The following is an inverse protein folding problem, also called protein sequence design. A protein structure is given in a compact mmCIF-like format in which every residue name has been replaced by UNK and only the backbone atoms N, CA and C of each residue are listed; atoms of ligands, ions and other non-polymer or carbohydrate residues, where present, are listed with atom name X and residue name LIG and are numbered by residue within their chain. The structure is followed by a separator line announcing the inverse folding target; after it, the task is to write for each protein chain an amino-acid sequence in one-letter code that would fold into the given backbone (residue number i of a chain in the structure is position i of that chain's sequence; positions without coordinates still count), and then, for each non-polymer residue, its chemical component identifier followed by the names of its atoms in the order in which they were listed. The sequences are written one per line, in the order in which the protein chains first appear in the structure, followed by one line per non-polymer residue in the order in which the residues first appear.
data_IF_512278854637
#
_entry.id   IF_512278854637
#
_cell.length_a   1.000
_cell.length_b   1.000
_cell.length_c   1.000
_cell.angle_alpha   90.00
_cell.angle_beta   90.00
_cell.angle_gamma   90.00
#
_symmetry.space_group_name_H-M   'P 1'
#
loop_
_entity.id
_entity.type
_entity.pdbx_description
1 polymer ?
#
# COMPACT_ATOMS: atom_id res chain seq x y z
N UNK A 1 17.11 -29.58 -0.64
CA UNK A 1 16.63 -28.63 -1.75
C UNK A 1 16.14 -27.99 -1.76
N UNK A 2 14.58 -27.99 -1.38
CA UNK A 2 13.35 -26.92 -1.33
C UNK A 2 14.11 -25.64 -0.37
N UNK A 3 15.05 -26.04 0.64
CA UNK A 3 15.51 -24.90 1.52
C UNK A 3 16.59 -23.87 1.15
N UNK A 4 17.07 -24.59 0.50
CA UNK A 4 18.42 -23.82 -0.58
C UNK A 4 17.91 -23.00 -1.68
N UNK A 5 16.79 -23.54 -2.44
CA UNK A 5 16.55 -22.51 -3.39
C UNK A 5 15.19 -21.13 -2.78
N UNK A 6 14.17 -21.40 -1.90
CA UNK A 6 13.40 -20.60 -1.28
C UNK A 6 14.93 -19.67 -0.67
N UNK A 7 15.89 -19.67 -0.03
CA UNK A 7 16.82 -18.59 0.49
C UNK A 7 17.42 -17.99 -0.83
N UNK A 8 17.74 -18.51 -1.62
CA UNK A 8 18.37 -17.95 -2.73
C UNK A 8 17.68 -16.45 -3.72
N UNK A 9 16.36 -16.90 -3.73
CA UNK A 9 15.68 -16.42 -4.04
C UNK A 9 15.30 -14.54 -3.28
N UNK A 10 15.18 -15.21 -1.53
CA UNK A 10 15.00 -13.66 -0.67
C UNK A 10 16.25 -12.87 -1.19
N UNK A 11 17.14 -13.07 -1.26
CA UNK A 11 18.78 -12.14 -1.68
C UNK A 11 18.70 -11.08 -2.66
N UNK A 12 17.56 -11.79 -3.75
CA UNK A 12 17.17 -10.67 -5.11
C UNK A 12 16.94 -9.70 -4.94
N UNK A 13 17.10 -8.69 -5.84
CA UNK A 13 16.97 -6.97 -5.57
C UNK A 13 15.39 -7.41 -6.20
N UNK A 14 14.48 -6.84 -5.72
CA UNK A 14 12.91 -6.21 -5.98
C UNK A 14 12.44 -6.38 -7.42
N UNK A 15 13.48 -5.53 -7.93
CA UNK A 15 13.32 -5.47 -9.32
C UNK A 15 13.69 -6.84 -10.31
N UNK A 16 14.53 -7.51 -10.16
CA UNK A 16 14.78 -8.71 -10.28
C UNK A 16 13.69 -10.06 -10.48
N UNK A 17 12.72 -9.96 -8.98
CA UNK A 17 11.29 -10.57 -8.60
C UNK A 17 10.67 -10.03 -9.87
N UNK A 18 10.47 -8.94 -9.58
CA UNK A 18 9.61 -7.98 -10.66
C UNK A 18 9.44 -8.64 -11.60
N UNK A 19 10.79 -8.38 -12.47
CA UNK A 19 11.11 -8.43 -13.42
C UNK A 19 10.53 -10.27 -13.89
N UNK A 20 11.26 -11.29 -13.14
CA UNK A 20 10.79 -12.67 -13.26
C UNK A 20 9.01 -12.68 -13.47
N UNK A 21 8.61 -12.55 -11.93
CA UNK A 21 6.78 -12.60 -11.88
C UNK A 21 6.72 -12.20 -13.53
N UNK A 22 7.08 -10.75 -14.10
CA UNK A 22 6.47 -10.42 -15.32
C UNK A 22 6.60 -11.46 -16.69
N UNK A 23 7.59 -11.54 -16.73
CA UNK A 23 8.67 -13.03 -17.66
C UNK A 23 7.72 -14.07 -18.31
N UNK A 24 7.98 -14.35 -16.52
CA UNK A 24 6.61 -16.03 -16.40
C UNK A 24 5.32 -15.39 -16.71
N UNK A 25 4.70 -14.45 -16.00
CA UNK A 25 3.39 -14.01 -16.59
C UNK A 25 2.92 -14.21 -17.84
N UNK A 26 4.00 -12.95 -18.95
CA UNK A 26 4.07 -13.29 -20.20
C UNK A 26 4.03 -14.84 -21.17
N UNK A 27 4.70 -15.58 -20.63
CA UNK A 27 5.23 -16.72 -21.18
C UNK A 27 3.97 -17.87 -20.76
N UNK A 28 3.14 -17.43 -19.38
CA UNK A 28 2.25 -18.36 -19.38
C UNK A 28 0.91 -18.02 -20.37
N UNK A 29 0.84 -16.75 -20.44
CA UNK A 29 -0.61 -16.06 -21.66
C UNK A 29 -0.29 -16.37 -22.73
N UNK A 30 1.21 -16.25 -23.80
CA UNK A 30 1.68 -16.38 -24.65
C UNK A 30 1.40 -18.10 -24.83
N UNK A 31 1.76 -19.24 -23.98
CA UNK A 31 1.21 -20.71 -24.02
C UNK A 31 -0.09 -21.08 -24.24
N UNK A 32 -1.09 -20.14 -23.54
CA UNK A 32 -2.56 -20.80 -22.97
C UNK A 32 -2.95 -19.84 -25.01
N UNK A 33 -2.64 -19.06 -24.68
CA UNK A 33 -3.12 -18.55 -26.37
C UNK A 33 -2.70 -19.17 -27.59
N UNK A 34 -1.41 -19.39 -27.62
CA UNK A 34 -0.62 -20.63 -28.35
C UNK A 34 -1.81 -22.26 -28.64
N UNK A 35 -1.69 -22.51 -27.49
CA UNK A 35 -2.88 -23.30 -27.66
C UNK A 35 -4.17 -23.15 -28.04
N UNK A 36 -4.75 -22.53 -27.24
CA UNK A 36 -5.78 -21.99 -27.90
C UNK A 36 -6.09 -21.36 -29.15
N UNK A 37 -5.39 -20.64 -29.93
CA UNK A 37 -5.22 -20.63 -31.14
C UNK A 37 -4.95 -21.97 -32.14
N UNK A 38 -3.83 -23.10 -31.93
CA UNK A 38 -3.87 -24.22 -32.28
C UNK A 38 -4.93 -24.99 -32.31
N UNK A 39 -5.85 -24.91 -30.78
CA UNK A 39 -6.72 -26.29 -30.90
C UNK A 39 -8.04 -25.87 -31.76
N UNK A 40 -8.49 -24.37 -32.21
CA UNK A 40 -9.14 -23.77 -33.19
C UNK A 40 -8.74 -23.87 -34.54
N UNK A 41 -7.40 -24.23 -34.67
CA UNK A 41 -7.37 -24.21 -36.07
C UNK A 41 -7.72 -25.99 -36.74
N UNK A 42 -7.16 -26.69 -35.61
CA UNK A 42 -7.38 -28.13 -35.92
C UNK A 42 -8.61 -28.46 -35.96
N UNK A 43 -9.44 -27.76 -35.24
CA UNK A 43 -10.83 -27.68 -35.20
C UNK A 43 -11.86 -27.18 -36.49
N UNK A 44 -11.04 -26.43 -37.60
CA UNK A 44 -11.49 -25.82 -38.62
C UNK A 44 -11.03 -27.03 -39.46
N UNK A 45 -9.46 -27.75 -39.48
CA UNK A 45 -9.19 -28.57 -40.06
C UNK A 45 -9.98 -29.84 -40.31
N UNK A 46 -10.55 -30.22 -39.12
CA UNK A 46 -11.40 -31.41 -39.25
C UNK A 46 -12.98 -31.41 -39.97
N UNK A 47 -13.35 -30.13 -39.45
CA UNK A 47 -14.78 -29.80 -40.05
C UNK A 47 -14.94 -29.64 -41.68
N UNK A 48 -14.00 -28.97 -42.15
CA UNK A 48 -13.69 -28.96 -43.79
C UNK A 48 -13.37 -30.48 -43.87
N UNK A 49 -12.88 -31.31 -43.32
CA UNK A 49 -12.74 -32.42 -44.64
C UNK A 49 -13.99 -33.51 -43.94
N UNK A 50 -14.41 -33.19 -42.88
CA UNK A 50 -16.27 -34.07 -42.37
C UNK A 50 -16.74 -33.74 -43.72
N UNK A 51 -17.13 -32.48 -44.19
CA UNK A 51 -17.62 -31.84 -44.94
C UNK A 51 -18.09 -32.29 -46.28
N UNK A 52 -16.23 -32.43 -46.59
CA UNK A 52 -16.43 -33.21 -48.01
C UNK A 52 -16.20 -33.83 -48.04
N UNK A 53 -16.12 -35.08 -47.84
CA UNK A 53 -16.08 -36.47 -47.39
C UNK A 53 -17.83 -36.93 -47.48
N UNK A 54 -18.60 -35.84 -46.33
CA UNK A 54 -19.79 -36.35 -46.56
C UNK A 54 -20.31 -36.03 -48.04
N UNK A 55 -19.85 -35.59 -48.96
CA UNK A 55 -20.81 -35.49 -50.32
C UNK A 55 -20.11 -36.68 -51.06
N UNK A 56 -19.55 -37.56 -50.66
CA UNK A 56 -18.64 -38.73 -51.65
C UNK A 56 -19.98 -39.96 -51.60
N UNK A 57 -20.98 -40.23 -50.44
CA UNK A 57 -21.45 -40.89 -50.12
C UNK A 57 -22.57 -41.08 -51.22
N UNK A 58 -23.57 -40.30 -51.51
CA UNK A 58 -24.74 -39.48 -52.49
C UNK A 58 -23.77 -39.88 -53.51
N UNK A 59 -22.78 -39.94 -54.17
CA UNK A 59 -22.79 -40.37 -55.41
C UNK A 59 -22.25 -41.88 -55.37
N UNK A 60 -21.30 -42.43 -54.22
CA UNK A 60 -21.77 -44.36 -54.75
C UNK A 60 -22.57 -44.55 -54.64
N UNK A 61 -23.90 -44.07 -53.75
CA UNK A 61 -25.10 -44.78 -54.02
C UNK A 61 -25.96 -44.42 -54.91
N UNK A 62 -25.82 -42.97 -55.66
CA UNK A 62 -26.18 -43.15 -56.58
C UNK A 62 -25.66 -43.99 -58.00
N UNK A 63 -24.47 -44.51 -57.91
CA UNK A 63 -23.82 -45.47 -58.71
C UNK A 63 -24.34 -46.54 -58.86
N UNK A 64 -24.52 -46.61 -57.34
CA UNK A 64 -25.16 -48.49 -56.98
C UNK A 64 -26.32 -48.23 -57.70
N UNK A 65 -27.22 -47.87 -57.17
CA UNK A 65 -28.43 -47.75 -57.48
C UNK A 65 -28.89 -47.75 -59.25
N UNK A 66 -28.23 -47.03 -59.32
CA UNK A 66 -27.83 -47.30 -61.31
C UNK A 66 -28.06 -48.34 -61.95
N UNK A 67 -26.63 -48.89 -61.26
CA UNK A 67 -26.66 -50.30 -61.82
C UNK A 67 -27.16 -52.11 -61.62
N UNK A 68 -27.84 -50.91 -60.38
CA UNK A 68 -29.30 -51.97 -59.54
C UNK A 68 -30.20 -52.24 -60.77
N UNK A 69 -30.47 -50.70 -61.48
CA UNK A 69 -31.60 -50.74 -62.43
C UNK A 69 -31.17 -51.35 -63.94
N UNK A 70 -29.89 -50.96 -64.07
CA UNK A 70 -29.11 -51.80 -65.42
C UNK A 70 -29.27 -53.22 -64.86
N UNK A 71 -29.39 -54.03 -63.72
CA UNK A 71 -29.01 -55.11 -63.84
C UNK A 71 -30.41 -55.90 -63.65
N UNK A 72 -31.76 -54.88 -62.88
CA UNK A 72 -32.98 -55.39 -63.04
C UNK A 72 -33.95 -55.32 -64.81
N UNK A 73 -33.35 -54.44 -65.55
CA UNK A 73 -33.96 -54.09 -67.15
C UNK A 73 -33.00 -55.25 -67.40
N UNK A 74 -32.00 -55.96 -67.44
CA UNK A 74 -31.47 -56.73 -68.29
C UNK A 74 -31.91 -58.37 -67.86
N UNK A 75 -32.43 -58.50 -66.68
CA UNK A 75 -33.26 -59.64 -66.22
C UNK A 75 -34.10 -59.84 -66.73
N UNK A 76 -35.53 -58.49 -66.80
CA UNK A 76 -36.12 -58.17 -67.39
C UNK A 76 -36.28 -58.75 -68.75
N UNK A 77 -35.40 -58.00 -69.77
CA UNK A 77 -35.35 -58.86 -70.91
C UNK A 77 -35.20 -60.28 -71.28
N UNK A 78 -34.76 -61.04 -70.54
CA UNK A 78 -34.59 -62.88 -70.11
C UNK A 78 -35.51 -63.16 -69.50
N UNK A 79 -36.81 -62.99 -69.13
CA UNK A 79 -37.82 -63.60 -69.32
C UNK A 79 -38.62 -64.39 -70.03
N UNK A 80 -38.87 -65.39 -69.92
CA UNK A 80 -39.96 -66.16 -71.10
C UNK A 80 -40.95 -65.66 -71.07
N UNK A 81 -41.62 -65.33 -72.25
CA UNK A 81 -42.44 -64.35 -72.75
C UNK A 81 -43.98 -65.15 -72.69
N UNK A 82 -44.14 -65.80 -71.49
CA UNK A 82 -45.22 -66.47 -71.27
C UNK A 82 -45.95 -65.94 -70.21
N UNK A 83 -45.74 -64.72 -69.78
CA UNK A 83 -46.25 -63.95 -68.96
C UNK A 83 -47.34 -62.62 -69.56
N UNK A 84 -48.54 -62.78 -69.10
CA UNK A 84 -49.70 -61.98 -70.36
C UNK A 84 -49.05 -60.63 -70.12
N UNK A 85 -48.32 -60.27 -68.35
CA UNK A 85 -48.42 -58.11 -68.34
C UNK A 85 -47.05 -57.53 -68.92
N UNK A 86 -45.89 -58.56 -69.71
CA UNK A 86 -45.01 -58.52 -70.48
C UNK A 86 -44.96 -58.19 -72.30
N UNK A 87 -46.19 -59.17 -72.85
CA UNK A 87 -46.60 -59.36 -73.97
C UNK A 87 -46.71 -58.08 -74.45
N UNK A 88 -46.99 -56.97 -74.29
CA UNK A 88 -47.01 -56.05 -74.49
C UNK A 88 -45.86 -55.14 -74.91
N UNK A 89 -45.28 -55.56 -74.28
CA UNK A 89 -43.28 -55.06 -74.59
C UNK A 89 -42.86 -54.88 -75.65
N UNK A 90 -42.55 -54.12 -76.24
CA UNK A 90 -41.91 -54.54 -77.47
C UNK A 90 -40.67 -54.72 -77.57
N UNK A 91 -39.64 -56.14 -77.98
CA UNK A 91 -38.06 -55.66 -77.68
C UNK A 91 -37.47 -54.76 -77.87
N UNK A 92 -37.47 -53.36 -78.86
CA UNK A 92 -36.80 -52.41 -79.05
C UNK A 92 -37.21 -51.60 -77.54
N UNK A 93 -38.40 -51.72 -76.47
CA UNK A 93 -38.69 -50.95 -75.60
C UNK A 93 -37.55 -51.35 -74.27
N UNK A 94 -36.90 -52.67 -74.43
CA UNK A 94 -36.10 -53.31 -73.51
C UNK A 94 -35.23 -52.82 -73.42
N UNK A 95 -34.43 -52.81 -75.08
CA UNK A 95 -32.98 -52.75 -75.51
C UNK A 95 -33.06 -51.00 -75.11
N UNK A 96 -34.06 -50.34 -75.73
CA UNK A 96 -33.83 -48.87 -75.07
C UNK A 96 -33.47 -48.40 -73.57
N UNK A 97 -34.71 -49.28 -73.01
CA UNK A 97 -34.52 -49.28 -71.48
C UNK A 97 -32.95 -49.37 -70.99
N UNK A 98 -32.49 -50.72 -71.16
CA UNK A 98 -31.14 -51.15 -71.03
C UNK A 98 -30.14 -50.11 -71.64
N UNK A 99 -30.36 -49.69 -72.89
CA UNK A 99 -29.76 -48.57 -73.16
C UNK A 99 -29.32 -47.18 -72.20
N UNK A 100 -30.34 -46.94 -72.04
CA UNK A 100 -30.53 -45.76 -71.15
C UNK A 100 -30.37 -45.91 -69.29
N UNK A 101 -30.29 -47.40 -68.96
CA UNK A 101 -29.80 -47.49 -67.80
C UNK A 101 -28.12 -47.50 -68.10
N UNK A 102 -27.56 -48.06 -68.92
CA UNK A 102 -26.04 -48.20 -69.26
C UNK A 102 -25.49 -46.51 -68.92
N UNK A 103 -26.20 -45.58 -69.66
CA UNK A 103 -25.91 -44.28 -70.48
C UNK A 103 -25.78 -44.09 -68.81
N UNK A 104 -27.15 -43.98 -67.36
CA UNK A 104 -27.10 -43.63 -66.27
C UNK A 104 -26.35 -43.89 -65.54
N UNK A 105 -25.47 -45.16 -65.39
CA UNK A 105 -24.45 -45.80 -65.01
C UNK A 105 -23.07 -45.25 -65.12
N UNK A 106 -22.76 -45.01 -66.63
CA UNK A 106 -21.76 -44.11 -66.62
C UNK A 106 -21.75 -42.61 -66.07
N UNK A 107 -22.61 -41.97 -66.75
CA UNK A 107 -23.71 -40.60 -65.60
C UNK A 107 -22.71 -40.55 -64.03
N UNK A 108 -23.40 -41.59 -63.08
CA UNK A 108 -23.41 -41.85 -62.05
C UNK A 108 -21.57 -42.10 -61.92
N UNK A 109 -21.23 -43.25 -62.64
CA UNK A 109 -19.38 -43.29 -62.86
C UNK A 109 -18.38 -42.31 -62.63
N UNK A 110 -19.29 -40.93 -63.88
CA UNK A 110 -18.15 -39.71 -64.29
C UNK A 110 -18.63 -38.89 -63.24
N UNK A 111 -19.92 -38.62 -62.52
CA UNK A 111 -20.03 -37.93 -60.81
C UNK A 111 -18.96 -37.81 -59.94
N UNK A 112 -19.21 -39.59 -59.68
CA UNK A 112 -18.31 -40.24 -58.77
C UNK A 112 -16.53 -40.18 -58.48
N UNK A 113 -15.96 -39.97 -60.10
CA UNK A 113 -14.90 -40.11 -60.66
C UNK A 113 -14.69 -38.57 -60.20
N UNK A 114 -15.83 -37.54 -60.86
CA UNK A 114 -14.74 -36.35 -60.21
C UNK A 114 -15.06 -36.20 -58.80
N UNK A 115 -15.84 -36.57 -57.71
CA UNK A 115 -15.25 -36.34 -56.41
C UNK A 115 -14.16 -36.95 -56.06
N UNK A 116 -13.83 -37.89 -56.73
CA UNK A 116 -12.70 -38.77 -56.60
C UNK A 116 -11.25 -37.90 -56.92
N UNK A 117 -11.68 -37.36 -57.69
CA UNK A 117 -10.36 -36.79 -58.40
C UNK A 117 -10.02 -35.20 -57.87
N UNK A 118 -11.18 -34.24 -57.52
CA UNK A 118 -11.60 -32.69 -57.70
C UNK A 118 -10.60 -32.11 -56.20
N UNK A 119 -10.08 -33.07 -55.25
CA UNK A 119 -9.25 -32.26 -54.55
C UNK A 119 -7.92 -33.11 -53.94
N UNK A 120 -7.27 -33.72 -54.66
CA UNK A 120 -6.22 -34.18 -54.10
C UNK A 120 -4.67 -33.44 -53.24
N UNK A 121 -5.07 -32.20 -53.41
CA UNK A 121 -3.90 -31.44 -52.98
C UNK A 121 -4.32 -30.75 -51.66
N UNK A 122 -5.12 -30.51 -50.75
CA UNK A 122 -5.62 -30.30 -49.99
C UNK A 122 -6.26 -30.58 -48.61
N UNK A 123 -6.61 -32.24 -48.90
CA UNK A 123 -6.58 -33.43 -48.09
C UNK A 123 -5.24 -34.00 -47.16
N UNK A 124 -6.08 -34.29 -45.88
CA UNK A 124 -5.06 -34.22 -44.95
C UNK A 124 -4.62 -35.91 -45.20
N UNK A 125 -3.13 -36.30 -45.47
CA UNK A 125 -2.08 -37.69 -45.87
C UNK A 125 -2.59 -38.78 -45.40
N UNK A 126 -3.35 -38.04 -43.87
CA UNK A 126 -3.65 -39.66 -42.87
C UNK A 126 -5.10 -40.06 -43.29
N UNK A 127 -6.10 -39.38 -44.57
CA UNK A 127 -6.92 -40.67 -45.24
C UNK A 127 -6.46 -40.58 -46.85
N UNK A 128 -5.50 -40.97 -46.90
CA UNK A 128 -4.82 -40.97 -48.27
C UNK A 128 -4.52 -42.43 -49.05
N UNK A 129 -5.46 -43.29 -48.17
CA UNK A 129 -5.57 -44.82 -49.37
C UNK A 129 -6.65 -44.84 -49.99
N UNK A 130 -6.74 -43.98 -51.13
CA UNK A 130 -8.02 -44.16 -51.99
C UNK A 130 -7.28 -45.47 -53.14
N UNK A 131 -6.54 -46.28 -52.90
CA UNK A 131 -6.12 -47.46 -53.82
C UNK A 131 -7.02 -48.19 -54.15
N UNK A 132 -8.08 -48.58 -52.86
CA UNK A 132 -8.98 -49.62 -52.83
C UNK A 132 -10.40 -48.55 -53.70
N UNK A 133 -10.38 -47.82 -53.48
CA UNK A 133 -11.34 -47.03 -54.02
C UNK A 133 -11.59 -46.96 -55.71
N UNK A 134 -10.25 -46.92 -56.12
CA UNK A 134 -9.77 -46.15 -57.08
C UNK A 134 -9.29 -48.20 -57.99
N UNK A 135 -8.95 -48.76 -57.49
CA UNK A 135 -9.14 -49.96 -58.14
C UNK A 135 -10.53 -50.78 -58.48
N UNK A 136 -11.50 -50.25 -57.52
CA UNK A 136 -12.83 -50.65 -57.61
C UNK A 136 -13.65 -49.65 -58.78
N UNK A 137 -13.24 -48.82 -58.84
CA UNK A 137 -13.51 -47.76 -60.01
C UNK A 137 -13.23 -48.36 -61.34
N UNK A 138 -11.44 -49.01 -61.50
CA UNK A 138 -10.88 -49.01 -62.75
C UNK A 138 -11.65 -50.86 -63.07
N UNK A 139 -11.91 -51.00 -62.01
CA UNK A 139 -12.67 -52.59 -62.36
C UNK A 139 -14.38 -52.20 -63.02
N UNK A 140 -14.86 -51.15 -62.59
CA UNK A 140 -16.06 -50.92 -62.75
C UNK A 140 -15.92 -50.23 -64.21
N UNK A 141 -14.87 -49.52 -64.79
CA UNK A 141 -14.49 -49.14 -66.14
C UNK A 141 -14.48 -50.39 -66.83
N UNK A 142 -13.41 -51.45 -66.76
CA UNK A 142 -13.45 -52.73 -67.48
C UNK A 142 -14.91 -53.58 -67.83
N UNK A 143 -15.57 -53.08 -66.43
CA UNK A 143 -16.68 -54.41 -66.82
C UNK A 143 -18.18 -53.70 -67.81
N UNK A 144 -18.06 -52.27 -67.53
CA UNK A 144 -18.50 -51.33 -68.78
C UNK A 144 -17.60 -50.93 -70.08
N UNK A 145 -16.81 -51.46 -70.83
CA UNK A 145 -16.31 -51.53 -71.54
C UNK A 145 -16.44 -53.25 -72.11
N UNK A 146 -16.61 -53.83 -71.64
CA UNK A 146 -16.54 -55.25 -72.16
C UNK A 146 -18.11 -55.32 -72.29
N UNK A 147 -19.36 -54.75 -70.93
CA UNK A 147 -20.75 -54.75 -71.70
C UNK A 147 -21.33 -54.05 -72.64
N UNK A 148 -19.80 -52.61 -72.89
CA UNK A 148 -20.20 -52.36 -74.31
C UNK A 148 -19.67 -53.20 -75.14
N UNK A 149 -18.86 -54.05 -75.49
CA UNK A 149 -18.24 -54.54 -76.90
C UNK A 149 -19.34 -55.63 -76.69
N UNK A 150 -20.09 -56.47 -76.08
CA UNK A 150 -21.36 -57.56 -76.20
C UNK A 150 -22.45 -57.03 -76.14
N UNK A 151 -22.83 -55.71 -75.93
CA UNK A 151 -23.69 -55.05 -76.28
C UNK A 151 -24.01 -54.96 -77.52
N UNK A 152 -22.54 -54.35 -78.46
CA UNK A 152 -22.80 -53.64 -79.63
C UNK A 152 -22.85 -54.70 -80.67
N UNK A 153 -22.71 -56.10 -80.47
CA UNK A 153 -22.96 -57.25 -81.38
C UNK A 153 -24.79 -57.81 -81.79
N UNK A 154 -25.04 -56.61 -81.77
CA UNK A 154 -26.67 -56.83 -82.01
C UNK A 154 -27.86 -58.12 -81.42
N UNK A 155 -27.46 -59.31 -81.28
CA UNK A 155 -27.99 -60.48 -81.50
C UNK A 155 -27.58 -61.22 -79.87
N UNK A 156 -27.39 -60.41 -78.91
CA UNK A 156 -26.95 -60.89 -77.84
C UNK A 156 -28.69 -61.54 -77.16
N UNK A 157 -29.77 -60.77 -77.47
CA UNK A 157 -31.23 -61.48 -77.05
C UNK A 157 -31.47 -62.59 -77.37
N UNK A 158 -31.03 -62.75 -78.13
CA UNK A 158 -31.21 -64.56 -79.21
C UNK A 158 -30.02 -65.41 -78.79
N UNK A 159 -29.09 -65.13 -78.76
CA UNK A 159 -27.81 -65.89 -78.65
C UNK A 159 -27.40 -66.35 -76.92
N UNK A 160 -27.82 -67.34 -76.04
CA UNK A 160 -27.81 -67.55 -74.91
C UNK A 160 -26.69 -67.91 -74.43
N UNK A 161 -25.75 -68.03 -75.30
CA UNK A 161 -24.48 -67.83 -75.16
C UNK A 161 -23.54 -66.08 -74.61
N UNK A 162 -24.17 -65.45 -75.65
CA UNK A 162 -23.57 -64.14 -75.50
C UNK A 162 -24.41 -63.69 -73.79
N UNK A 163 -26.28 -63.78 -73.94
CA UNK A 163 -26.97 -63.09 -73.19
C UNK A 163 -26.46 -63.59 -71.74
N UNK A 164 -25.66 -64.90 -71.33
CA UNK A 164 -25.40 -65.57 -70.21
C UNK A 164 -23.71 -64.83 -69.77
N UNK A 165 -22.85 -64.70 -70.89
CA UNK A 165 -21.76 -63.74 -70.68
C UNK A 165 -21.96 -62.29 -70.48
N UNK A 166 -23.12 -61.58 -70.92
CA UNK A 166 -23.32 -60.30 -70.73
C UNK A 166 -23.75 -59.74 -69.32
N UNK A 167 -24.94 -61.26 -69.11
CA UNK A 167 -25.27 -61.39 -67.58
C UNK A 167 -24.40 -61.59 -66.22
N UNK A 168 -23.41 -62.00 -66.63
CA UNK A 168 -22.17 -62.21 -65.88
C UNK A 168 -21.53 -61.24 -65.45
N UNK A 169 -21.33 -60.34 -66.68
CA UNK A 169 -20.01 -59.27 -66.58
C UNK A 169 -21.13 -57.58 -65.71
N UNK A 170 -22.74 -58.41 -66.26
CA UNK A 170 -23.38 -57.29 -65.06
C UNK A 170 -23.31 -57.53 -63.79
N UNK A 171 -23.21 -58.58 -63.23
CA UNK A 171 -23.59 -58.93 -62.03
C UNK A 171 -21.81 -58.96 -61.22
N UNK A 172 -20.83 -58.65 -62.39
CA UNK A 172 -19.75 -58.17 -61.50
C UNK A 172 -19.95 -56.73 -61.29
N UNK A 173 -20.16 -55.98 -62.39
CA UNK A 173 -20.48 -54.98 -62.47
C UNK A 173 -20.92 -54.45 -60.80
N UNK A 174 -22.04 -55.14 -60.73
CA UNK A 174 -23.03 -54.99 -59.84
C UNK A 174 -22.06 -55.22 -58.48
N UNK A 175 -21.61 -55.97 -58.02
CA UNK A 175 -20.70 -56.94 -57.05
C UNK A 175 -19.74 -55.47 -56.85
N UNK A 176 -18.73 -55.03 -57.74
CA UNK A 176 -17.97 -53.75 -57.87
C UNK A 176 -18.48 -52.93 -57.27
N UNK A 177 -19.90 -51.89 -58.20
CA UNK A 177 -20.57 -51.11 -57.30
C UNK A 177 -20.80 -50.97 -56.11
N UNK A 178 -21.47 -52.32 -55.73
CA UNK A 178 -21.76 -52.74 -54.05
C UNK A 178 -20.77 -52.50 -53.35
N UNK A 179 -19.23 -52.49 -53.77
CA UNK A 179 -18.24 -52.80 -52.85
C UNK A 179 -17.87 -51.15 -52.25
N UNK A 180 -18.31 -50.59 -53.36
CA UNK A 180 -17.63 -48.75 -53.01
C UNK A 180 -18.36 -47.86 -52.08
N UNK A 181 -19.55 -48.09 -51.16
CA UNK A 181 -20.35 -47.73 -50.25
C UNK A 181 -19.71 -48.25 -49.06
N UNK A 182 -19.17 -49.71 -48.98
CA UNK A 182 -18.53 -50.29 -47.94
C UNK A 182 -17.41 -50.04 -48.07
N UNK A 183 -16.60 -49.43 -48.76
CA UNK A 183 -15.27 -48.82 -48.17
C UNK A 183 -15.02 -47.47 -47.79
N UNK A 184 -16.25 -46.45 -48.43
CA UNK A 184 -16.45 -45.42 -47.94
C UNK A 184 -16.90 -45.25 -46.38
N UNK A 185 -17.44 -46.19 -45.86
CA UNK A 185 -17.97 -46.06 -44.78
C UNK A 185 -17.35 -47.35 -43.58
N UNK A 186 -16.05 -48.25 -44.16
CA UNK A 186 -15.46 -48.45 -43.51
C UNK A 186 -14.20 -47.14 -43.36
N UNK A 187 -13.74 -46.84 -43.97
CA UNK A 187 -12.99 -45.58 -44.29
C UNK A 187 -13.20 -44.42 -43.24
N UNK A 188 -14.56 -44.32 -43.55
CA UNK A 188 -15.32 -42.94 -42.27
C UNK A 188 -15.34 -43.67 -40.74
N UNK A 189 -15.36 -44.49 -40.90
CA UNK A 189 -15.35 -45.43 -39.12
C UNK A 189 -14.01 -45.49 -38.51
N UNK A 190 -12.85 -45.72 -39.28
CA UNK A 190 -11.55 -45.68 -39.14
C UNK A 190 -11.18 -43.99 -38.92
N UNK A 191 -11.49 -43.28 -39.70
CA UNK A 191 -11.48 -41.78 -39.54
C UNK A 191 -11.82 -41.07 -38.59
N UNK A 192 -12.55 -41.79 -38.05
CA UNK A 192 -13.95 -41.33 -36.91
C UNK A 192 -12.92 -41.65 -35.59
N UNK A 193 -12.58 -42.80 -35.46
CA UNK A 193 -11.40 -43.40 -34.25
C UNK A 193 -10.49 -42.76 -34.14
N UNK A 194 -10.01 -42.58 -35.39
CA UNK A 194 -8.81 -42.08 -35.14
C UNK A 194 -8.77 -40.66 -34.69
N UNK A 195 -9.20 -39.84 -35.37
CA UNK A 195 -9.67 -38.42 -34.98
C UNK A 195 -10.04 -38.26 -33.38
N UNK A 196 -10.84 -39.25 -32.95
CA UNK A 196 -11.49 -39.30 -31.69
C UNK A 196 -10.23 -39.43 -30.52
N UNK A 197 -9.13 -40.58 -31.26
CA UNK A 197 -8.04 -40.93 -30.07
C UNK A 197 -7.19 -39.10 -30.28
N UNK A 198 -7.01 -38.81 -31.15
CA UNK A 198 -6.03 -37.98 -31.24
C UNK A 198 -6.94 -36.33 -30.43
N UNK A 199 -7.78 -36.46 -30.65
CA UNK A 199 -8.83 -35.40 -29.70
C UNK A 199 -8.55 -35.29 -28.56
N UNK A 200 -8.67 -37.11 -28.04
CA UNK A 200 -8.93 -36.90 -26.20
C UNK A 200 -7.35 -36.73 -26.05
N UNK A 201 -6.13 -36.79 -26.72
CA UNK A 201 -4.71 -36.07 -26.26
C UNK A 201 -4.61 -34.62 -26.42
N UNK A 202 -5.67 -34.44 -27.21
CA UNK A 202 -5.42 -32.69 -27.37
C UNK A 202 -6.39 -31.91 -26.17
N UNK A 203 -7.29 -32.58 -25.94
CA UNK A 203 -8.15 -32.44 -24.52
C UNK A 203 -7.37 -32.54 -23.45
N UNK A 204 -6.57 -33.62 -23.20
CA UNK A 204 -6.20 -33.79 -22.09
C UNK A 204 -4.82 -32.67 -22.04
N UNK A 205 -4.12 -32.44 -22.81
CA UNK A 205 -2.80 -31.63 -23.05
C UNK A 205 -3.62 -30.06 -22.91
N UNK A 206 -4.42 -29.35 -23.60
CA UNK A 206 -4.93 -28.18 -23.31
C UNK A 206 -5.57 -27.80 -21.55
N UNK A 207 -6.29 -29.16 -21.01
CA UNK A 207 -6.61 -28.74 -19.82
C UNK A 207 -5.35 -29.26 -18.85
N UNK A 208 -4.84 -29.97 -18.54
CA UNK A 208 -2.91 -29.81 -18.19
C UNK A 208 -2.36 -28.85 -18.13
N UNK A 209 -2.11 -28.19 -19.36
CA UNK A 209 -1.54 -26.83 -19.52
C UNK A 209 -2.29 -25.80 -18.97
N UNK A 210 -3.30 -25.57 -19.32
CA UNK A 210 -4.78 -24.77 -18.63
C UNK A 210 -4.57 -24.90 -16.92
N UNK A 211 -4.27 -26.23 -16.52
CA UNK A 211 -4.29 -26.00 -14.81
C UNK A 211 -3.00 -25.85 -14.35
N UNK A 212 -1.83 -26.45 -14.98
CA UNK A 212 -0.30 -25.87 -14.57
C UNK A 212 -0.16 -24.41 -14.71
N UNK A 213 -0.89 -23.57 -16.05
CA UNK A 213 -0.48 -22.29 -16.14
C UNK A 213 -1.33 -21.29 -14.73
N UNK A 214 -2.78 -21.98 -14.11
CA UNK A 214 -3.65 -21.38 -13.01
C UNK A 214 -3.06 -21.68 -11.55
N UNK A 215 -1.94 -23.13 -11.02
CA UNK A 215 -1.32 -23.31 -10.47
C UNK A 215 0.02 -22.33 -10.59
N UNK A 216 0.59 -22.11 -11.30
CA UNK A 216 1.87 -20.96 -11.46
C UNK A 216 1.19 -19.67 -11.15
N UNK A 217 0.27 -19.04 -11.76
CA UNK A 217 -0.25 -18.00 -11.27
C UNK A 217 -0.49 -17.52 -10.18
N UNK A 218 -1.17 -18.94 -9.63
CA UNK A 218 -1.78 -18.38 -7.80
C UNK A 218 -0.42 -18.49 -7.03
N UNK A 219 0.72 -19.70 -7.37
CA UNK A 219 1.93 -19.33 -6.61
C UNK A 219 2.68 -17.96 -7.08
N UNK A 220 2.68 -17.52 -8.13
CA UNK A 220 3.09 -16.41 -8.53
C UNK A 220 2.27 -14.77 -7.47
N UNK A 221 1.09 -15.05 -7.67
CA UNK A 221 0.45 -13.81 -6.97
C UNK A 221 0.64 -14.21 -5.36
N UNK A 222 0.89 -15.44 -4.85
CA UNK A 222 1.62 -15.90 -3.21
C UNK A 222 2.87 -14.87 -3.19
N UNK A 223 3.87 -15.17 -4.32
CA UNK A 223 4.89 -15.11 -3.96
C UNK A 223 5.22 -13.61 -4.12
N UNK A 224 4.50 -12.72 -5.15
CA UNK A 224 4.36 -11.09 -4.94
C UNK A 224 3.61 -10.27 -3.96
N UNK A 225 2.66 -11.36 -2.85
CA UNK A 225 2.43 -10.98 -1.77
C UNK A 225 3.31 -11.05 -0.65
N UNK A 226 4.43 -11.98 -0.60
CA UNK A 226 4.96 -12.12 0.86
C UNK A 226 5.93 -11.25 0.09
N UNK A 227 6.90 -10.87 -1.08
CA UNK A 227 7.92 -10.28 -1.29
C UNK A 227 7.87 -9.13 -1.57
N UNK A 228 6.32 -8.17 -2.05
CA UNK A 228 6.43 -6.80 -2.52
C UNK A 228 5.88 -6.38 -0.93
N UNK A 229 4.28 -6.90 -1.04
CA UNK A 229 2.68 -6.15 -0.49
C UNK A 229 3.12 -6.27 0.78
N UNK A 230 3.24 -7.75 1.61
CA UNK A 230 3.48 -7.07 2.70
C UNK A 230 4.60 -6.59 3.65
N UNK A 231 6.09 -6.48 2.96
CA UNK A 231 6.67 -6.34 3.43
C UNK A 231 6.44 -4.34 3.31
N UNK A 232 6.30 -4.00 2.29
CA UNK A 232 5.72 -2.52 2.28
C UNK A 232 4.48 -2.42 3.08
N UNK A 233 3.38 -2.98 3.31
CA UNK A 233 2.86 -2.67 4.63
C UNK A 233 3.10 -2.65 5.92
N UNK A 234 4.03 -3.27 6.07
CA UNK A 234 5.03 -3.26 7.72
C UNK A 234 5.89 -2.05 7.61
N UNK A 235 6.28 -1.55 6.70
CA UNK A 235 7.42 -0.08 5.85
C UNK A 235 6.16 1.22 6.88
N UNK A 236 4.85 0.99 5.67
CA UNK A 236 3.90 1.63 6.05
C UNK A 236 3.58 2.07 7.53
N UNK A 237 3.09 1.33 7.99
CA UNK A 237 2.35 0.60 9.37
C UNK A 237 3.64 1.32 10.12
N UNK A 238 5.10 1.10 10.11
CA UNK A 238 5.81 1.54 11.05
C UNK A 238 5.69 3.11 11.09
N UNK A 239 6.04 3.53 9.89
CA UNK A 239 6.20 5.31 9.73
C UNK A 239 5.02 5.79 10.03
N UNK A 240 3.81 5.10 10.04
CA UNK A 240 2.28 5.72 10.83
C UNK A 240 2.93 6.17 12.33
N UNK A 241 3.25 4.81 12.98
CA UNK A 241 3.49 4.84 14.59
C UNK A 241 4.33 5.81 14.60
N UNK A 242 5.80 5.79 13.90
CA UNK A 242 6.98 6.79 14.04
C UNK A 242 6.09 8.23 13.89
N UNK A 243 5.11 8.58 12.44
CA UNK A 243 4.67 9.69 12.98
C UNK A 243 3.73 9.94 14.49
N UNK A 244 3.26 9.01 14.68
CA UNK A 244 2.40 8.77 16.11
C UNK A 244 2.97 9.26 16.96
N UNK A 245 4.25 9.24 17.17
CA UNK A 245 5.08 9.78 18.63
C UNK A 245 5.79 8.59 19.04
N UNK A 246 5.51 7.42 18.52
CA UNK A 246 6.44 6.17 18.44
C UNK A 246 7.97 6.14 18.04
N UNK A 247 8.90 6.82 18.99
CA UNK A 247 10.14 6.87 17.91
C UNK A 247 11.03 5.75 18.44
N UNK A 248 10.33 4.87 19.51
CA UNK A 248 11.27 3.57 19.65
C UNK A 248 11.00 2.61 18.92
N UNK A 249 9.95 2.40 18.30
CA UNK A 249 9.73 1.15 17.40
C UNK A 249 10.96 1.62 16.13
N UNK A 250 11.78 0.04 15.89
CA UNK A 250 12.40 0.12 14.76
C UNK A 250 11.84 -1.20 13.80
N UNK A 251 12.21 -0.91 12.54
CA UNK A 251 11.35 -1.06 11.28
C UNK A 251 12.51 -2.50 11.33
N UNK A 252 12.01 -3.52 11.76
CA UNK A 252 12.71 -4.76 11.46
C UNK A 252 12.23 -5.51 9.85
N UNK A 253 13.04 -5.80 8.91
CA UNK A 253 12.65 -6.53 7.26
C UNK A 253 13.26 -7.31 7.56
N UNK A 254 13.34 -9.33 7.94
CA UNK A 254 14.21 -10.12 7.49
C UNK A 254 14.46 -9.83 5.53
N UNK A 255 14.61 -9.37 5.26
CA UNK A 255 15.22 -9.30 3.80
C UNK A 255 16.61 -8.74 3.35
N UNK A 256 17.42 -8.68 2.40
CA UNK A 256 18.49 -8.12 2.04
C UNK A 256 18.32 -7.65 0.58
N UNK A 257 17.20 -6.74 0.53
CA UNK A 257 17.15 -6.06 -1.06
C UNK A 257 16.72 -4.74 -0.38
N UNK A 258 15.60 -4.09 -1.53
CA UNK A 258 15.88 -2.67 -1.48
C UNK A 258 14.36 -2.20 -0.54
N UNK A 259 13.80 -3.57 0.33
CA UNK A 259 12.88 -3.02 1.15
C UNK A 259 13.82 -3.41 2.72
N UNK A 260 14.56 -3.69 3.11
CA UNK A 260 15.41 -3.17 3.73
C UNK A 260 16.52 -2.04 3.77
N UNK A 261 17.06 -1.57 2.96
CA UNK A 261 17.78 -0.40 2.64
C UNK A 261 16.55 0.74 2.77
N UNK A 262 15.39 0.66 2.54
CA UNK A 262 14.45 1.44 3.15
C UNK A 262 13.91 1.82 4.59
N UNK A 263 13.88 0.20 4.79
CA UNK A 263 13.30 0.20 6.37
C UNK A 263 14.91 0.36 7.35
N UNK A 264 16.02 0.49 6.86
CA UNK A 264 17.69 0.89 7.41
C UNK A 264 17.36 2.42 7.45
N UNK A 265 16.79 3.39 6.38
CA UNK A 265 16.98 4.39 6.08
C UNK A 265 15.59 5.14 7.09
N UNK A 266 14.80 4.65 6.99
CA UNK A 266 14.04 5.04 7.74
C UNK A 266 14.56 4.78 9.48
N UNK A 267 14.63 4.05 9.89
CA UNK A 267 15.33 3.57 11.37
C UNK A 267 16.67 4.88 11.54
N UNK A 268 17.40 5.07 10.49
CA UNK A 268 18.45 6.35 10.58
C UNK A 268 17.42 7.92 10.76
N UNK A 269 16.40 7.91 9.76
CA UNK A 269 15.61 9.11 10.43
C UNK A 269 15.09 9.41 11.35
N UNK A 270 14.45 8.40 12.24
CA UNK A 270 13.89 8.24 13.08
C UNK A 270 15.25 8.01 14.40
N UNK A 271 16.23 7.91 14.21
CA UNK A 271 17.19 8.02 15.24
C UNK A 271 17.76 9.39 15.40
N UNK A 272 18.36 9.99 13.98
CA UNK A 272 18.81 11.52 13.92
C UNK A 272 17.33 12.69 14.78
N UNK A 273 15.91 12.45 14.24
CA UNK A 273 14.85 12.60 14.99
C UNK A 273 14.69 12.86 16.53
N UNK A 274 15.23 11.44 16.86
CA UNK A 274 15.44 11.56 18.56
C UNK A 274 16.55 12.49 18.60
N UNK A 275 17.69 12.35 18.50
CA UNK A 275 18.60 13.39 18.95
C UNK A 275 18.77 14.76 18.58
N UNK A 276 17.84 15.40 17.91
CA UNK A 276 17.47 16.79 17.14
C UNK A 276 16.54 16.99 18.61
N UNK A 277 15.36 16.17 18.55
CA UNK A 277 14.49 16.30 19.65
C UNK A 277 15.05 16.37 21.18
N UNK A 278 16.18 15.60 21.51
CA UNK A 278 16.38 15.62 23.11
C UNK A 278 17.43 16.95 22.84
N UNK A 279 18.14 16.85 21.64
CA UNK A 279 19.03 18.27 22.02
C UNK A 279 18.38 19.70 21.80
N UNK A 280 17.08 19.62 21.27
CA UNK A 280 16.42 20.97 21.84
C UNK A 280 15.64 20.73 22.50
N UNK A 281 15.54 19.60 23.45
CA UNK A 281 14.87 19.88 24.91
C UNK A 281 15.78 20.26 26.09
N UNK A 282 16.80 20.06 25.59
CA UNK A 282 17.98 20.27 26.80
C UNK A 282 18.23 22.29 26.16
N UNK A 283 18.72 22.58 24.80
CA UNK A 283 18.11 23.90 24.79
C UNK A 283 17.62 24.46 24.86
N UNK A 284 16.00 23.93 24.92
CA UNK A 284 14.87 24.77 25.64
C UNK A 284 15.04 25.03 27.52
N UNK A 285 15.71 23.99 27.71
CA UNK A 285 15.92 23.93 29.25
C UNK A 285 16.96 24.79 29.63
N UNK A 286 17.93 24.46 29.26
CA UNK A 286 19.10 25.64 29.33
C UNK A 286 18.27 27.35 29.08
N UNK A 287 17.59 27.46 28.16
CA UNK A 287 16.83 28.98 28.00
C UNK A 287 16.14 29.43 29.05
N UNK A 288 15.28 28.13 29.13
CA UNK A 288 14.42 28.83 30.23
C UNK A 288 15.21 28.97 31.87
N UNK A 289 16.14 27.91 32.32
CA UNK A 289 17.00 28.81 32.90
C UNK A 289 17.83 29.70 33.07
N UNK A 290 18.17 30.16 31.95
CA UNK A 290 18.67 32.16 31.69
C UNK A 290 17.75 32.79 31.76
N UNK A 291 16.86 32.68 30.99
CA UNK A 291 15.71 33.49 31.20
C UNK A 291 15.07 33.49 32.78
N UNK A 292 14.92 32.45 33.97
CA UNK A 292 15.01 33.19 35.33
C UNK A 292 15.75 33.22 36.05
N UNK A 293 17.22 33.11 35.55
CA UNK A 293 18.06 33.56 35.90
C UNK A 293 18.05 35.23 36.01
N UNK A 294 18.03 35.70 34.93
CA UNK A 294 18.17 37.25 34.02
C UNK A 294 16.76 38.16 34.57
N UNK A 295 15.52 37.25 35.10
CA UNK A 295 14.41 37.76 35.59
C UNK A 295 15.04 38.01 37.00
N UNK A 296 15.84 37.24 37.94
CA UNK A 296 16.25 37.31 38.66
C UNK A 296 17.20 38.46 39.24
N UNK A 297 17.86 38.44 38.85
CA UNK A 297 19.37 39.61 38.76
C UNK A 297 18.60 41.08 38.23
N UNK A 298 17.44 40.94 37.05
CA UNK A 298 16.76 42.11 36.89
C UNK A 298 16.31 42.50 38.64
N UNK A 299 15.46 41.85 39.22
CA UNK A 299 14.92 41.78 40.52
C UNK A 299 15.58 42.57 41.72
N UNK A 300 16.80 41.68 42.15
CA UNK A 300 18.15 41.93 42.99
C UNK A 300 18.55 43.30 42.40
N UNK A 301 18.81 43.91 40.78
CA UNK A 301 19.62 45.03 40.41
C UNK A 301 18.41 46.36 41.31
N UNK A 302 16.53 45.89 40.75
CA UNK A 302 15.90 47.01 40.97
C UNK A 302 15.95 47.21 42.91
N UNK A 303 16.21 46.20 43.70
CA UNK A 303 16.20 46.68 45.36
C UNK A 303 17.46 46.89 45.25
N UNK A 304 18.41 46.50 44.89
CA UNK A 304 19.92 47.24 45.18
C UNK A 304 19.65 49.09 45.14
N UNK A 305 19.18 49.22 43.14
CA UNK A 305 19.14 50.55 43.15
C UNK A 305 18.63 51.35 44.53
N UNK A 306 17.43 50.84 44.93
CA UNK A 306 16.94 51.25 46.08
C UNK A 306 17.48 50.91 47.59
N UNK A 307 17.83 49.81 47.72
CA UNK A 307 18.76 50.07 49.03
C UNK A 307 20.05 50.80 48.83
N UNK A 308 20.70 51.08 48.04
CA UNK A 308 21.68 52.63 47.69
C UNK A 308 21.12 53.61 48.10
N UNK A 309 19.95 54.22 47.82
CA UNK A 309 19.78 55.15 47.99
C UNK A 309 19.00 55.25 49.37
N UNK A 310 18.85 54.25 50.58
CA UNK A 310 18.44 53.81 51.41
C UNK A 310 19.57 53.53 52.49
N UNK A 311 20.72 53.32 52.21
CA UNK A 311 21.89 53.50 52.54
C UNK A 311 22.82 54.29 52.57
N UNK A 312 22.83 55.16 51.72
CA UNK A 312 23.22 56.10 51.53
C UNK A 312 22.58 57.35 52.77
N UNK A 313 21.05 57.55 52.53
CA UNK A 313 20.41 58.31 53.27
C UNK A 313 21.53 57.90 55.14
N UNK A 314 21.33 56.86 55.68
CA UNK A 314 21.48 57.20 57.30
C UNK A 314 23.11 57.11 57.14
N UNK A 315 23.68 56.94 56.23
CA UNK A 315 25.20 57.04 56.21
C UNK A 315 25.36 58.88 56.16
N UNK A 316 25.05 59.61 55.24
CA UNK A 316 25.00 61.07 55.20
C UNK A 316 24.87 61.11 56.65
N UNK A 317 23.65 61.02 57.28
CA UNK A 317 23.18 61.43 58.75
C UNK A 317 23.97 61.02 59.86
N UNK A 318 24.96 59.77 59.56
CA UNK A 318 26.02 59.86 60.23
C UNK A 318 27.30 60.46 59.96
N UNK A 319 27.49 61.03 58.64
CA UNK A 319 28.86 61.76 58.51
C UNK A 319 28.46 62.91 58.36
N UNK A 320 27.49 63.68 58.62
CA UNK A 320 26.85 65.33 59.23
C UNK A 320 26.88 65.14 61.10
N UNK A 321 26.36 64.10 61.84
CA UNK A 321 26.44 63.91 62.82
C UNK A 321 28.00 63.61 63.61
N UNK A 322 28.47 63.02 62.83
CA UNK A 322 30.23 63.41 63.13
C UNK A 322 30.84 64.25 62.62
N UNK A 323 30.62 65.12 61.68
CA UNK A 323 31.15 66.38 61.74
C UNK A 323 30.84 67.49 62.32
N UNK A 324 29.34 67.15 62.88
CA UNK A 324 29.22 68.22 63.91
C UNK A 324 29.25 68.21 65.48
N UNK A 325 30.11 66.56 65.81
CA UNK A 325 30.36 66.40 66.80
C UNK A 325 31.75 66.73 66.92
N UNK A 326 32.14 66.76 66.10
CA UNK A 326 33.77 67.08 65.59
C UNK A 326 34.38 68.08 66.16
N UNK A 327 33.46 69.36 64.84
CA UNK A 327 33.70 70.68 65.22
C UNK A 327 33.46 71.17 66.68
N UNK A 328 32.30 70.55 67.69
CA UNK A 328 32.17 70.70 68.89
C UNK A 328 33.14 70.22 70.15
N UNK A 329 33.32 69.47 69.36
CA UNK A 329 34.70 68.79 70.52
C UNK A 329 35.67 69.11 70.20
N UNK A 330 36.15 70.08 68.84
CA UNK A 330 37.47 70.83 68.74
C UNK A 330 37.14 71.89 69.70
N UNK A 331 35.39 73.27 69.74
CA UNK A 331 35.77 73.87 70.53
C UNK A 331 35.37 73.72 72.09
N UNK A 332 35.26 72.40 72.71
CA UNK A 332 35.35 72.15 74.16
C UNK A 332 37.00 72.00 74.63
N UNK A 333 37.77 71.64 73.47
CA UNK A 333 39.17 71.43 73.39
C UNK A 333 40.02 72.72 73.15
N UNK A 334 39.16 73.50 72.82
CA UNK A 334 40.36 75.01 72.97
C UNK A 334 40.11 76.02 73.80
N UNK A 335 39.25 75.84 75.03
CA UNK A 335 39.06 76.21 76.51
C UNK A 335 39.79 75.68 77.18
N UNK A 336 40.90 75.96 78.21
CA UNK A 336 41.84 75.74 79.34
C UNK A 336 41.11 75.91 80.41
N UNK A 337 39.93 75.92 80.88
CA UNK A 337 39.34 75.99 82.21
C UNK A 337 38.32 75.18 82.57
N UNK A 338 39.03 74.03 83.43
CA UNK A 338 38.39 73.36 84.30
C UNK A 338 37.63 74.18 85.00
N UNK A 339 36.04 73.66 85.33
CA UNK A 339 35.45 73.23 86.54
C UNK A 339 34.02 74.09 86.74
N UNK A 340 33.03 72.98 86.54
CA UNK A 340 31.44 73.55 87.07
C UNK A 340 30.85 74.34 86.21
N UNK A 341 30.75 74.45 85.01
CA UNK A 341 30.18 75.11 84.33
C UNK A 341 28.62 74.60 83.22
N UNK A 342 27.56 75.04 84.16
CA UNK A 342 26.40 74.73 83.35
C UNK A 342 25.85 74.00 81.84
N UNK A 343 27.26 75.30 81.34
CA UNK A 343 27.38 75.28 79.67
C UNK A 343 28.18 73.56 79.16
N UNK A 344 29.48 73.55 79.86
CA UNK A 344 30.23 72.27 79.51
C UNK A 344 29.26 70.88 79.97
N UNK A 345 27.70 70.93 80.53
CA UNK A 345 26.73 70.13 80.80
C UNK A 345 26.77 70.08 79.67
N UNK A 346 25.82 71.08 79.03
CA UNK A 346 25.00 71.49 78.13
C UNK A 346 25.70 70.47 76.62
N UNK A 347 27.16 70.97 76.82
CA UNK A 347 27.70 70.57 75.65
C UNK A 347 27.84 68.87 75.34
N UNK A 348 28.28 68.73 76.95
CA UNK A 348 28.54 67.04 76.90
C UNK A 348 26.95 66.38 76.37
N UNK A 349 25.90 66.82 76.94
CA UNK A 349 24.75 66.52 76.30
C UNK A 349 24.38 66.42 74.86
N UNK A 350 25.35 67.29 74.28
CA UNK A 350 24.79 67.06 72.97
C UNK A 350 25.65 66.19 72.28
N UNK A 351 27.33 66.53 72.74
CA UNK A 351 27.97 65.60 71.60
C UNK A 351 27.08 63.80 72.16
N UNK A 352 26.68 63.90 73.48
CA UNK A 352 26.42 62.04 73.62
C UNK A 352 24.89 62.30 72.68
N UNK A 353 24.27 63.00 72.23
CA UNK A 353 23.07 63.12 71.50
C UNK A 353 23.39 63.25 70.26
N UNK A 354 24.94 63.34 69.60
CA UNK A 354 24.93 62.96 68.31
C UNK A 354 25.83 61.47 68.35
N UNK A 355 26.65 60.97 69.32
CA UNK A 355 26.60 59.53 69.20
C UNK A 355 25.68 58.84 69.50
N UNK A 356 24.52 59.43 70.06
CA UNK A 356 23.23 58.13 69.57
C UNK A 356 22.52 58.50 68.04
N UNK A 357 22.86 59.25 67.75
CA UNK A 357 22.24 59.37 66.21
C UNK A 357 23.21 58.71 65.29
N UNK A 358 24.67 58.22 65.78
CA UNK A 358 25.46 57.91 65.02
C UNK A 358 24.95 56.34 64.71
N UNK A 359 25.15 55.90 66.10
CA UNK A 359 24.66 54.58 66.09
C UNK A 359 23.63 54.19 65.99
N UNK A 360 22.52 54.84 66.81
CA UNK A 360 20.74 54.73 65.71
C UNK A 360 21.12 54.37 64.16
N UNK A 361 21.72 55.08 63.19
CA UNK A 361 21.86 55.03 61.59
C UNK A 361 22.38 54.19 61.54
N UNK A 362 24.03 53.97 62.03
CA UNK A 362 24.63 52.68 61.98
C UNK A 362 23.70 51.48 62.18
N UNK A 363 23.18 50.98 63.41
CA UNK A 363 22.36 50.12 63.31
C UNK A 363 21.17 49.88 62.12
N UNK A 364 20.80 51.25 61.66
CA UNK A 364 19.97 51.01 60.70
C UNK A 364 20.31 50.74 59.39
N UNK A 365 21.23 50.94 58.77
CA UNK A 365 22.56 50.48 57.74
C UNK A 365 22.28 48.75 58.04
N UNK A 366 22.94 48.37 59.03
CA UNK A 366 22.75 47.30 59.76
C UNK A 366 21.47 45.97 59.02
N UNK A 367 20.48 46.85 59.30
CA UNK A 367 19.05 46.04 59.06
C UNK A 367 19.05 46.05 57.71
N UNK A 368 19.31 47.19 56.86
CA UNK A 368 19.02 47.43 55.22
C UNK A 368 19.63 46.56 55.02
N UNK A 369 21.32 45.90 55.07
CA UNK A 369 21.88 45.08 54.33
C UNK A 369 21.23 43.91 54.80
N UNK A 370 21.38 43.03 56.22
CA UNK A 370 20.50 41.77 56.21
C UNK A 370 19.19 41.75 55.77
N UNK A 371 18.49 42.46 55.30
CA UNK A 371 17.13 42.05 54.43
C UNK A 371 17.47 42.04 53.19
N UNK A 372 18.78 42.70 52.49
CA UNK A 372 19.30 42.17 51.18
C UNK A 372 19.64 40.86 50.75
N UNK A 373 20.14 40.67 51.87
CA UNK A 373 21.18 39.10 52.07
C UNK A 373 19.86 38.15 51.99
N UNK A 374 18.77 38.94 52.31
CA UNK A 374 17.79 37.33 53.11
C UNK A 374 17.47 36.56 51.48
N UNK A 375 17.17 37.79 50.12
CA UNK A 375 16.64 37.96 49.05
C UNK A 375 17.43 37.49 47.83
N UNK A 376 18.78 37.43 48.08
CA UNK A 376 19.81 37.38 47.46
C UNK A 376 20.18 36.34 47.92
N UNK A 377 20.15 35.30 48.89
CA UNK A 377 20.29 33.77 49.27
C UNK A 377 19.15 32.96 48.34
N UNK A 378 20.00 32.07 47.53
CA UNK A 378 19.24 30.81 47.09
C UNK A 378 18.81 29.74 48.13
N UNK A 379 17.77 30.14 48.28
CA UNK A 379 17.19 28.34 48.55
C UNK A 379 17.34 27.39 48.27
N UNK A 380 16.83 26.02 48.14
CA UNK A 380 16.18 24.87 47.70
C UNK A 380 15.01 25.27 47.19
N UNK A 381 14.55 24.90 46.15
CA UNK A 381 13.25 24.96 45.59
C UNK A 381 12.29 23.74 46.34
N UNK A 382 12.50 23.60 47.29
CA UNK A 382 11.62 22.52 48.48
C UNK A 382 10.34 23.51 48.99
N UNK A 383 9.35 23.05 48.84
CA UNK A 383 8.03 24.19 49.40
C UNK A 383 7.73 23.80 50.86
N UNK A 384 7.31 24.16 52.00
CA UNK A 384 7.39 24.43 52.90
C UNK A 384 5.81 24.92 53.59
N UNK A 385 5.20 24.18 54.56
CA UNK A 385 3.94 25.27 55.12
C UNK A 385 4.38 26.62 55.47
N UNK A 386 4.08 27.74 55.09
CA UNK A 386 4.89 29.09 55.03
C UNK A 386 3.65 30.23 55.64
N UNK A 387 3.89 30.68 56.54
CA UNK A 387 2.61 31.93 57.18
C UNK A 387 3.01 33.20 55.50
N UNK A 388 1.79 32.87 54.87
CA UNK A 388 1.43 33.98 54.24
C UNK A 388 1.37 35.51 54.77
N UNK A 389 0.87 35.44 56.01
CA UNK A 389 0.50 36.67 56.17
C UNK A 389 1.84 37.43 56.69
N UNK A 390 2.82 37.00 57.21
CA UNK A 390 4.20 36.96 57.64
C UNK A 390 4.99 37.55 56.21
N UNK A 391 5.00 36.70 55.03
CA UNK A 391 5.91 36.73 53.97
C UNK A 391 4.99 38.55 53.72
N UNK A 392 3.86 38.35 52.67
CA UNK A 392 3.21 39.56 52.21
C UNK A 392 3.78 40.77 53.31
N UNK A 393 3.75 40.37 54.53
CA UNK A 393 3.94 41.77 55.44
C UNK A 393 5.47 42.25 55.50
N UNK A 394 6.23 41.26 55.20
CA UNK A 394 7.99 41.26 55.05
C UNK A 394 8.33 42.24 53.82
N UNK A 395 7.59 41.86 52.61
CA UNK A 395 7.75 42.26 51.15
C UNK A 395 6.89 43.88 51.11
N UNK A 396 6.16 44.22 51.99
CA UNK A 396 4.99 45.37 52.29
C UNK A 396 6.51 46.31 53.14
N UNK A 397 6.54 45.65 54.20
CA UNK A 397 7.83 46.66 54.84
C UNK A 397 8.43 47.07 54.25
N UNK A 398 9.20 45.98 53.41
CA UNK A 398 10.43 46.43 52.72
C UNK A 398 10.33 47.24 51.32
N UNK A 399 8.97 47.33 50.69
CA UNK A 399 8.72 47.90 49.43
C UNK A 399 8.14 49.47 50.31
N UNK A 400 7.68 49.64 51.35
CA UNK A 400 7.24 51.07 51.85
C UNK A 400 8.38 51.72 52.06
N UNK A 401 9.64 51.04 52.69
CA UNK A 401 10.61 52.22 53.22
C UNK A 401 11.50 52.66 51.54
N UNK A 402 11.49 51.90 50.29
CA UNK A 402 12.16 52.51 49.37
C UNK A 402 11.40 53.97 48.97
N UNK A 403 12.36 55.06 48.51
CA UNK A 403 12.28 56.39 48.59
C UNK A 403 11.49 56.82 47.89
N UNK A 404 11.83 56.01 45.98
CA UNK A 404 10.92 56.29 45.17
C UNK A 404 9.30 56.05 45.72
N UNK A 405 8.66 55.18 46.74
CA UNK A 405 7.37 55.18 47.03
C UNK A 405 6.94 55.62 48.58
N UNK A 406 7.87 56.21 48.96
CA UNK A 406 7.73 57.21 50.36
C UNK A 406 6.44 57.68 49.92
N UNK A 407 5.49 58.36 49.35
CA UNK A 407 4.55 59.19 48.77
C UNK A 407 3.06 57.99 48.30
N UNK A 408 3.26 57.00 48.64
CA UNK A 408 2.06 56.13 48.25
C UNK A 408 2.18 55.56 49.67
N UNK A 409 0.51 54.86 49.29
CA UNK A 409 0.27 54.10 50.51
C UNK A 409 -0.09 52.81 50.44
N UNK A 410 -0.02 51.97 50.82
CA UNK A 410 0.27 50.19 50.97
C UNK A 410 -0.80 50.21 52.38
N UNK A 411 -2.32 49.41 51.90
CA UNK A 411 -3.56 49.21 53.03
C UNK A 411 -3.45 47.40 52.78
N UNK A 412 -2.63 46.80 53.95
CA UNK A 412 -2.78 45.22 54.08
C UNK A 412 -3.95 44.99 55.08
N UNK A 413 -4.65 44.11 54.38
CA UNK A 413 -5.97 43.29 55.30
C UNK A 413 -5.94 41.74 54.82
N UNK A 414 -6.18 41.53 56.11
CA UNK A 414 -5.89 40.01 56.60
C UNK A 414 -6.92 39.42 57.37
N UNK A 415 -7.74 38.94 57.33
CA UNK A 415 -8.62 38.55 58.73
C UNK A 415 -8.18 37.36 59.51
N UNK A 416 -7.88 36.39 58.76
CA UNK A 416 -7.90 34.69 58.90
C UNK A 416 -6.43 34.40 58.83
N UNK A 417 -5.72 33.38 59.89
CA UNK A 417 -3.93 33.00 59.68
C UNK A 417 -4.78 31.71 58.02
N UNK A 418 -3.88 32.42 57.21
CA UNK A 418 -3.33 31.58 55.84
C UNK A 418 -1.70 31.11 56.03
N UNK A 419 -2.12 30.07 55.75
CA UNK A 419 -0.83 29.25 55.25
C UNK A 419 -0.79 28.29 54.07
N UNK A 420 0.40 28.31 53.13
CA UNK A 420 0.24 27.19 51.95
C UNK A 420 1.67 26.93 51.69
N UNK A 421 1.93 25.77 51.16
CA UNK A 421 3.39 24.93 51.10
C UNK A 421 3.93 25.36 49.56
N UNK A 422 4.75 25.91 50.09
CA UNK A 422 5.17 27.33 49.04
C UNK A 422 6.51 27.38 48.96
N UNK A 423 7.57 27.44 48.27
CA UNK A 423 8.88 28.35 48.19
C UNK A 423 8.65 29.60 48.78
N UNK A 424 9.20 30.01 49.88
CA UNK A 424 8.98 31.21 50.58
C UNK A 424 9.48 32.44 49.71
N UNK A 425 11.12 32.11 49.25
CA UNK A 425 11.52 33.31 48.42
C UNK A 425 10.77 33.37 47.10
N UNK A 426 10.29 32.56 46.29
CA UNK A 426 9.86 32.62 45.40
C UNK A 426 8.33 33.75 45.31
N UNK A 427 7.43 33.22 46.19
CA UNK A 427 6.16 33.62 46.25
C UNK A 427 6.95 35.12 46.49
N UNK A 428 7.36 35.76 47.80
CA UNK A 428 8.59 36.81 47.90
C UNK A 428 8.28 37.41 46.79
N UNK A 429 9.20 36.96 45.65
CA UNK A 429 9.25 37.90 44.56
C UNK A 429 8.01 38.59 43.80
N UNK A 430 7.06 37.24 43.66
CA UNK A 430 6.03 37.55 43.22
C UNK A 430 5.28 38.50 43.81
N UNK A 431 5.09 38.36 45.04
CA UNK A 431 4.25 39.68 45.73
C UNK A 431 5.01 41.00 45.90
N UNK A 432 6.56 41.33 45.64
CA UNK A 432 7.31 42.16 45.05
C UNK A 432 6.86 42.77 43.85
N UNK A 433 6.83 41.92 43.05
CA UNK A 433 6.24 42.34 41.61
C UNK A 433 5.09 42.79 41.30
N UNK A 434 3.86 42.73 42.06
CA UNK A 434 2.77 42.53 41.88
C UNK A 434 2.40 43.76 42.80
N UNK A 435 2.95 44.18 43.79
CA UNK A 435 3.13 45.68 44.67
C UNK A 435 4.15 47.14 43.79
N UNK A 436 5.17 46.49 43.32
CA UNK A 436 5.87 47.27 42.52
C UNK A 436 5.19 47.67 41.38
N UNK A 437 3.99 46.76 40.93
CA UNK A 437 3.62 46.85 39.25
C UNK A 437 2.42 47.99 39.63
N UNK A 438 1.82 47.72 40.82
CA UNK A 438 0.83 48.73 41.04
C UNK A 438 0.88 49.76 41.89
N UNK A 439 1.95 49.87 42.94
CA UNK A 439 2.58 51.08 42.96
C UNK A 439 3.02 52.08 41.65
N UNK A 440 4.05 51.47 40.71
CA UNK A 440 4.41 52.60 39.86
C UNK A 440 3.53 52.91 38.85
N UNK A 441 1.97 51.91 38.92
CA UNK A 441 1.07 53.14 37.59
C UNK A 441 0.28 53.83 38.56
N UNK A 442 0.47 54.08 40.01
CA UNK A 442 -0.30 55.18 40.90
C UNK A 442 0.17 56.65 40.29
N UNK A 443 0.14 57.15 40.48
CA UNK A 443 -0.12 58.89 41.22
C UNK A 443 0.43 59.08 42.56
N UNK A 444 1.36 60.20 42.40
CA UNK A 444 1.79 60.46 44.04
C UNK A 444 0.35 60.21 45.20
N UNK A 445 0.57 59.80 46.01
CA UNK A 445 -0.58 59.84 47.10
C UNK A 445 -1.69 58.78 47.05
N UNK A 446 -0.99 57.86 45.76
CA UNK A 446 -1.56 56.78 45.50
C UNK A 446 -2.23 55.80 46.76
N UNK A 447 -2.81 54.66 46.82
CA UNK A 447 -3.16 53.57 47.83
C UNK A 447 -3.32 52.69 47.16
N UNK A 448 -2.34 51.37 46.76
CA UNK A 448 -2.73 50.21 47.15
C UNK A 448 -3.01 49.24 48.20
N UNK A 449 -4.15 48.88 47.52
CA UNK A 449 -5.01 47.52 48.61
C UNK A 449 -4.34 46.32 48.67
N UNK A 450 -3.78 45.41 49.51
CA UNK A 450 -3.66 43.70 49.58
C UNK A 450 -4.44 43.36 49.89
N UNK A 451 -5.13 42.23 49.56
CA UNK A 451 -5.95 41.78 50.86
C UNK A 451 -5.35 40.06 50.16
N UNK A 452 -5.38 39.37 52.04
CA UNK A 452 -4.84 38.04 51.69
C UNK A 452 -6.12 37.07 52.39
N UNK A 453 -6.77 36.25 51.83
CA UNK A 453 -7.79 35.72 52.18
C UNK A 453 -7.76 33.72 51.66
N UNK A 454 -8.56 33.19 52.96
CA UNK A 454 -7.97 31.76 52.74
C UNK A 454 -9.42 30.63 52.20
N UNK A 455 -9.37 30.75 50.76
CA UNK A 455 -10.50 29.50 50.36
C UNK A 455 -10.67 28.39 50.57
N UNK A 456 -11.49 27.25 50.55
CA UNK A 456 -11.32 26.05 50.62
C UNK A 456 -10.11 25.28 50.56
N UNK A 457 -9.71 25.32 49.72
CA UNK A 457 -8.66 24.32 49.01
C UNK A 457 -7.35 25.10 48.84
N UNK A 458 -6.99 26.38 49.03
CA UNK A 458 -6.01 27.52 48.70
C UNK A 458 -5.66 28.69 49.18
N UNK A 459 -4.96 29.54 49.11
CA UNK A 459 -4.22 30.65 49.80
C UNK A 459 -5.08 31.65 48.45
N UNK A 460 -5.20 32.99 48.49
CA UNK A 460 -5.83 33.80 47.14
C UNK A 460 -5.53 35.40 48.01
N UNK A 461 -4.64 35.76 47.15
CA UNK A 461 -3.70 37.09 47.73
C UNK A 461 -4.47 37.80 46.25
N UNK A 462 -4.70 39.15 46.72
CA UNK A 462 -5.13 40.00 45.58
C UNK A 462 -4.50 41.30 46.25
N UNK A 463 -4.35 42.32 44.92
CA UNK A 463 -3.59 43.52 44.69
C UNK A 463 -4.24 44.61 43.97
N UNK A 464 -4.48 45.37 44.17
CA UNK A 464 -5.30 46.40 43.50
C UNK A 464 -4.77 47.87 44.15
N UNK A 465 -4.57 48.26 42.62
CA UNK A 465 -4.38 49.83 42.35
C UNK A 465 -5.04 50.66 42.35
#
# INVERSE_FOLDING_TARGET
MRDKEVVMLARWPIRYKLLFGVVTLSLIVALLAFSGFRGVYAYRTLASTITHRAAEMPSASELTQAVHELRFSFKRVGLPRDIPSLADSQPGYMQYEFRNNLTAVRTALDKYKKHLTSEQGNLDPRIGNLAKERGTVQEIERSLETIDRLHHQQDWVFDQVQYDLLGDEIERLYQASSELPAHLQRRMSAFRDEVRGQYRIWIVMTWTASILAGVMMITLGALFYFWVVQPLRVLIRSSRRVAGGDFEHRVQIDSHDEMAEMARALNAMTSRFQEIREDLKRQVQQRTKEVVRSEQLASVGFLAAGVAHEINNPLASIAMASESLESRVEDVFEDDALTNDPELAAEVAVIKDYLRKIQKEAFRCKGITERLLDFSRMSDVERHDTDMRSLVQDVIDMVQHLGQYRRKHIVFRCERYVSASVNDQEIKQVVLNLITNALDSLEPDGTVEVSLNRQENWAELIVQD
#
